data_IF_972913716064
#
_entry.id   IF_972913716064
#
_cell.length_a   1.000
_cell.length_b   1.000
_cell.length_c   1.000
_cell.angle_alpha   90.00
_cell.angle_beta   90.00
_cell.angle_gamma   90.00
#
_symmetry.space_group_name_H-M   'P 1'
#
loop_
_entity.id
_entity.type
_entity.pdbx_description
1 polymer ?
#
# COMPACT_ATOMS: atom_id res chain seq x y z
N UNK A 1 2.90 42.13 10.16
CA UNK A 1 2.33 41.50 10.17
C UNK A 1 3.43 40.72 9.09
N UNK A 2 3.52 39.47 9.33
CA UNK A 2 5.16 38.46 8.85
C UNK A 2 4.19 38.32 7.36
N UNK A 3 4.92 38.64 6.18
CA UNK A 3 4.00 37.68 5.17
C UNK A 3 4.87 36.17 5.15
N UNK A 4 3.71 35.21 5.08
CA UNK A 4 4.24 34.00 4.94
C UNK A 4 5.16 33.36 3.95
N UNK A 5 5.76 32.24 4.16
CA UNK A 5 6.22 31.93 3.71
C UNK A 5 6.01 30.86 2.51
N UNK A 6 6.29 31.04 1.51
CA UNK A 6 6.00 30.01 0.37
C UNK A 6 6.76 28.28 0.86
N UNK A 7 5.38 27.42 0.49
CA UNK A 7 5.45 25.93 0.54
C UNK A 7 5.50 24.96 -0.46
N UNK A 8 5.83 24.27 -0.54
CA UNK A 8 6.05 23.14 -1.86
C UNK A 8 4.45 22.29 -1.01
N UNK A 9 3.79 21.81 -2.26
CA UNK A 9 2.69 20.87 -1.77
C UNK A 9 2.78 20.15 -3.27
N UNK A 10 2.63 18.79 -2.97
CA UNK A 10 2.84 17.30 -3.17
C UNK A 10 1.48 16.79 -3.73
N UNK A 11 0.85 17.13 -5.02
CA UNK A 11 -0.17 16.41 -4.89
C UNK A 11 -0.49 15.12 -5.63
N UNK A 12 -1.03 14.18 -5.16
CA UNK A 12 -1.03 12.63 -5.52
C UNK A 12 -2.30 12.10 -6.44
N UNK A 13 -2.54 11.90 -7.34
CA UNK A 13 -4.15 11.09 -7.93
C UNK A 13 -3.99 9.79 -8.45
N UNK A 14 -4.24 9.21 -7.79
CA UNK A 14 -4.79 7.80 -7.83
C UNK A 14 -5.61 7.45 -8.83
N UNK A 15 -5.32 7.31 -10.22
CA UNK A 15 -6.55 7.21 -11.43
C UNK A 15 -6.98 5.82 -11.86
N UNK A 16 -6.24 4.61 -11.10
CA UNK A 16 -6.90 3.32 -10.68
C UNK A 16 -7.87 2.84 -10.50
N UNK A 17 -8.60 3.67 -9.58
CA UNK A 17 -9.80 3.56 -9.14
C UNK A 17 -11.44 3.53 -10.31
N UNK A 18 -11.73 2.35 -10.30
CA UNK A 18 -13.33 2.44 -11.05
C UNK A 18 -14.17 3.34 -10.62
N UNK A 19 -14.64 3.61 -11.61
CA UNK A 19 -16.38 4.10 -10.98
C UNK A 19 -17.27 3.55 -9.84
N UNK A 20 -17.39 1.84 -10.29
CA UNK A 20 -18.00 1.11 -9.45
C UNK A 20 -17.36 0.10 -9.13
N UNK A 21 -17.55 -0.39 -7.78
CA UNK A 21 -16.69 -0.62 -6.77
C UNK A 21 -15.38 -0.39 -6.43
N UNK A 22 -14.62 -1.61 -6.26
CA UNK A 22 -13.05 -1.40 -5.82
C UNK A 22 -11.91 -2.07 -7.20
N UNK A 23 -10.28 -1.67 -7.42
CA UNK A 23 -9.76 -2.09 -8.13
C UNK A 23 -9.58 -3.85 -7.91
N UNK A 24 -9.65 -4.54 -8.98
CA UNK A 24 -9.14 -5.67 -9.13
C UNK A 24 -8.44 -6.30 -8.46
N UNK A 25 -7.23 -5.28 -8.37
CA UNK A 25 -5.93 -5.98 -8.12
C UNK A 25 -5.31 -4.62 -7.25
N UNK A 26 -4.75 -4.92 -6.22
CA UNK A 26 -4.16 -3.76 -4.86
C UNK A 26 -2.88 -3.53 -5.48
N UNK A 27 -2.04 -4.20 -6.47
CA UNK A 27 -0.76 -4.20 -6.75
C UNK A 27 -0.63 -2.52 -7.32
N UNK A 28 -1.61 -1.89 -8.13
CA UNK A 28 -0.85 -0.54 -8.24
C UNK A 28 -1.38 0.55 -7.52
N UNK A 29 -2.62 0.40 -6.47
CA UNK A 29 -2.85 1.08 -5.10
C UNK A 29 -1.87 0.88 -4.25
N UNK A 30 -1.58 -0.15 -4.39
CA UNK A 30 0.16 -0.74 -3.18
C UNK A 30 1.41 0.33 -3.73
N UNK A 31 1.61 0.46 -4.93
CA UNK A 31 2.78 0.93 -5.61
C UNK A 31 2.41 2.49 -5.48
N UNK A 32 1.12 2.98 -5.62
CA UNK A 32 0.88 4.43 -5.58
C UNK A 32 1.51 4.68 -3.80
N UNK A 33 0.48 4.20 -3.08
CA UNK A 33 0.78 4.34 -1.39
C UNK A 33 2.40 4.47 -1.20
N UNK A 34 3.11 3.50 -1.91
CA UNK A 34 4.42 3.84 -1.39
C UNK A 34 5.37 5.06 -2.04
N UNK A 35 4.72 5.21 -2.84
CA UNK A 35 5.14 7.04 -3.51
C UNK A 35 4.86 7.64 -2.95
N UNK A 36 3.70 7.88 -2.37
CA UNK A 36 3.12 8.59 -1.72
C UNK A 36 4.06 9.02 -0.35
N UNK A 37 4.08 7.84 0.49
CA UNK A 37 4.64 7.66 1.56
C UNK A 37 6.61 7.92 1.71
N UNK A 38 7.39 7.98 -0.16
CA UNK A 38 8.65 8.09 -0.08
C UNK A 38 8.56 9.76 -0.22
N UNK A 39 7.54 10.74 -0.71
CA UNK A 39 7.43 11.87 -1.07
C UNK A 39 6.92 12.48 0.01
N UNK A 40 6.50 12.58 1.24
CA UNK A 40 5.68 12.85 2.17
C UNK A 40 7.22 12.70 3.30
N UNK A 41 7.57 14.19 3.31
CA UNK A 41 8.66 14.33 4.58
C UNK A 41 8.24 14.32 5.36
N UNK A 42 8.99 13.48 6.74
CA UNK A 42 9.46 13.39 7.98
C UNK A 42 8.75 14.57 8.97
N UNK A 43 9.22 15.70 8.48
CA UNK A 43 8.79 17.19 8.96
C UNK A 43 7.40 17.73 9.07
N UNK A 44 6.61 16.85 7.10
CA UNK A 44 5.69 17.55 7.05
C UNK A 44 4.02 17.18 8.38
N UNK A 45 3.28 18.12 7.80
CA UNK A 45 2.13 17.88 8.87
C UNK A 45 0.84 16.82 8.30
N UNK A 46 -0.01 16.03 8.84
CA UNK A 46 -0.89 15.48 8.28
C UNK A 46 -1.45 15.26 6.91
N UNK A 47 -1.10 14.09 6.29
CA UNK A 47 -1.35 14.18 4.79
C UNK A 47 -2.74 14.35 4.85
N UNK A 48 -2.95 15.14 3.54
CA UNK A 48 -4.51 15.13 3.67
C UNK A 48 -4.95 14.13 2.18
N UNK A 49 -5.92 13.31 2.68
CA UNK A 49 -6.51 12.38 1.88
C UNK A 49 -7.74 12.96 1.44
N UNK A 50 -8.24 13.03 0.28
CA UNK A 50 -9.37 12.82 -0.23
C UNK A 50 -10.38 11.96 -1.45
N UNK A 51 -11.23 12.12 -1.59
CA UNK A 51 -11.40 11.52 -2.52
C UNK A 51 -13.02 11.95 -3.39
N UNK A 52 -14.28 11.92 -3.55
CA UNK A 52 -15.51 12.72 -3.09
C UNK A 52 -16.10 13.31 -1.92
N UNK A 53 -16.86 12.12 -1.40
CA UNK A 53 -17.36 12.43 0.11
C UNK A 53 -16.13 12.35 1.37
N UNK A 54 -15.26 11.62 0.81
CA UNK A 54 -13.76 11.93 1.77
C UNK A 54 -14.17 10.56 2.72
N UNK A 55 -14.89 9.20 2.89
CA UNK A 55 -15.06 8.32 3.09
C UNK A 55 -14.71 6.86 2.92
N UNK A 56 -15.14 6.74 1.58
CA UNK A 56 -14.82 5.51 0.87
C UNK A 56 -13.30 5.04 0.68
N UNK A 57 -13.26 5.64 -0.56
CA UNK A 57 -11.70 5.43 -1.35
C UNK A 57 -10.63 6.01 -0.04
N UNK A 58 -11.14 7.43 0.67
CA UNK A 58 -10.28 7.63 1.54
C UNK A 58 -9.96 7.05 2.68
N UNK A 59 -10.63 6.20 3.13
CA UNK A 59 -11.30 4.83 4.49
C UNK A 59 -10.06 4.08 4.16
N UNK A 60 -10.14 3.54 2.98
CA UNK A 60 -9.34 2.68 2.47
C UNK A 60 -7.91 2.66 2.13
N UNK A 61 -7.48 4.05 1.52
CA UNK A 61 -6.13 4.55 2.31
C UNK A 61 -5.35 4.88 3.20
N UNK A 62 -6.40 5.23 4.38
CA UNK A 62 -6.14 5.50 5.64
C UNK A 62 -5.87 4.05 6.68
N UNK A 63 -6.62 3.03 6.20
CA UNK A 63 -6.58 1.54 6.84
C UNK A 63 -5.18 0.93 6.67
N UNK A 64 -4.76 0.97 5.01
CA UNK A 64 -4.14 0.34 4.66
C UNK A 64 -2.53 0.52 4.87
N UNK A 65 -2.53 2.34 4.54
CA UNK A 65 -1.44 2.73 5.08
C UNK A 65 -0.67 2.14 6.96
N UNK A 66 -1.77 2.89 7.44
CA UNK A 66 -1.77 2.76 8.81
C UNK A 66 -1.64 1.18 9.26
N UNK A 67 -2.11 0.00 8.61
CA UNK A 67 -1.73 -1.37 9.01
C UNK A 67 -0.85 -1.58 8.21
N UNK A 68 -0.11 -1.16 7.38
CA UNK A 68 1.58 -1.21 6.34
C UNK A 68 2.56 -0.95 7.77
N UNK A 69 1.89 0.45 8.42
CA UNK A 69 2.99 0.60 9.13
C UNK A 69 3.03 0.23 10.82
N UNK A 70 1.62 -0.17 10.95
CA UNK A 70 2.03 -1.18 12.48
C UNK A 70 2.77 -2.92 12.10
N UNK A 71 2.54 -3.31 10.90
CA UNK A 71 3.12 -4.53 10.55
C UNK A 71 4.62 -4.33 10.39
N UNK A 72 4.96 -3.42 10.26
CA UNK A 72 6.53 -2.98 10.07
C UNK A 72 7.00 -2.91 12.03
N UNK A 73 6.57 -2.39 12.63
CA UNK A 73 6.61 -2.53 14.02
C UNK A 73 6.03 -3.57 14.53
N UNK A 74 5.31 -4.07 15.04
CA UNK A 74 4.32 -5.20 15.57
C UNK A 74 4.39 -6.67 15.09
N UNK A 75 4.42 -6.36 13.89
CA UNK A 75 4.40 -7.49 13.15
C UNK A 75 2.67 -8.57 13.24
N UNK A 76 1.66 -7.49 13.34
CA UNK A 76 0.30 -7.69 13.49
C UNK A 76 -0.72 -6.40 13.04
N UNK A 77 -1.63 -6.92 12.74
CA UNK A 77 -2.94 -6.81 11.84
C UNK A 77 -4.05 -6.04 12.59
N UNK A 78 -5.06 -4.75 12.50
CA UNK A 78 -6.13 -5.09 13.13
C UNK A 78 -7.29 -4.30 12.55
N UNK A 79 -7.45 -4.38 11.25
CA UNK A 79 -8.32 -3.74 10.24
C UNK A 79 -9.67 -3.52 10.73
N UNK A 80 -10.15 -4.30 11.22
CA UNK A 80 -11.26 -4.11 11.97
C UNK A 80 -11.45 -3.01 13.22
N UNK A 81 -10.24 -3.04 14.48
CA UNK A 81 -10.36 -1.93 15.51
C UNK A 81 -10.21 -1.01 14.60
N UNK A 82 -9.41 -0.98 13.57
CA UNK A 82 -8.92 0.06 13.00
C UNK A 82 -9.77 1.09 12.36
N UNK A 83 -10.56 0.77 11.50
CA UNK A 83 -11.87 0.85 10.82
C UNK A 83 -12.90 1.47 12.21
N UNK A 84 -12.93 0.53 13.14
CA UNK A 84 -14.05 1.22 13.96
C UNK A 84 -13.76 2.24 14.93
N UNK A 85 -12.35 2.75 14.77
CA UNK A 85 -11.75 3.85 15.53
C UNK A 85 -11.89 5.37 14.16
N UNK A 86 -11.16 4.80 13.20
CA UNK A 86 -11.36 5.39 12.28
C UNK A 86 -13.25 6.20 12.06
N UNK A 87 -14.11 4.89 11.98
CA UNK A 87 -15.56 5.98 12.48
C UNK A 87 -16.14 6.70 13.35
N UNK A 88 -15.47 6.67 14.25
CA UNK A 88 -15.34 7.66 15.86
C UNK A 88 -14.97 9.34 15.46
N UNK A 89 -14.23 9.16 14.13
CA UNK A 89 -13.78 10.90 14.04
C UNK A 89 -14.02 10.70 12.78
N UNK A 90 -14.98 10.30 12.10
CA UNK A 90 -15.57 10.77 10.56
C UNK A 90 -16.66 9.38 10.03
N UNK A 91 -17.93 9.80 9.95
CA UNK A 91 -18.41 9.24 9.29
C UNK A 91 -18.50 8.59 8.33
N UNK A 92 -18.68 6.74 8.34
CA UNK A 92 -18.67 5.91 7.05
C UNK A 92 -17.44 5.71 6.52
N UNK A 93 -16.34 6.06 7.24
CA UNK A 93 -14.83 5.24 7.08
C UNK A 93 -14.81 3.98 6.61
N UNK A 94 -14.52 3.61 5.60
CA UNK A 94 -14.64 2.42 4.93
C UNK A 94 -16.51 2.49 4.22
N UNK A 95 -16.80 2.66 3.44
CA UNK A 95 -17.90 2.79 3.21
C UNK A 95 -18.70 1.30 2.46
N UNK A 96 -18.11 0.81 1.98
CA UNK A 96 -18.74 -0.52 1.15
C UNK A 96 -17.80 -1.88 2.14
N UNK A 97 -18.77 -2.76 1.78
CA UNK A 97 -18.16 -4.14 2.19
C UNK A 97 -16.96 -4.07 1.25
N UNK A 98 -17.25 -4.27 -0.06
CA UNK A 98 -16.26 -4.59 -1.01
C UNK A 98 -15.18 -3.68 -0.53
N UNK A 99 -15.19 -2.31 -0.24
CA UNK A 99 -13.88 -1.65 0.20
C UNK A 99 -12.89 -1.99 1.39
N UNK A 100 -13.80 -2.48 1.92
CA UNK A 100 -13.11 -2.89 2.81
C UNK A 100 -12.50 -4.37 2.89
N UNK A 101 -13.19 -5.21 2.44
CA UNK A 101 -12.52 -6.64 1.48
C UNK A 101 -11.49 -6.30 0.88
N UNK A 102 -11.23 -5.24 -0.10
CA UNK A 102 -9.98 -4.84 -0.67
C UNK A 102 -8.85 -4.53 0.20
N UNK A 103 -9.18 -3.98 1.36
CA UNK A 103 -8.57 -3.34 2.68
C UNK A 103 -7.52 -4.19 3.00
N UNK A 104 -7.96 -5.80 3.37
CA UNK A 104 -7.57 -6.96 3.77
C UNK A 104 -6.79 -7.40 2.36
N UNK A 105 -7.01 -7.67 1.34
CA UNK A 105 -6.65 -8.72 -0.03
C UNK A 105 -5.09 -6.90 -0.34
N UNK A 106 -5.31 -5.73 -0.22
CA UNK A 106 -4.00 -5.34 -0.30
C UNK A 106 -3.04 -5.39 0.40
N UNK A 107 -3.46 -5.65 1.95
CA UNK A 107 -2.64 -5.90 3.48
C UNK A 107 -1.61 -7.08 2.98
N UNK A 108 -2.74 -8.31 2.66
CA UNK A 108 -2.26 -9.35 2.18
C UNK A 108 -1.23 -9.79 1.37
N UNK A 109 -1.68 -8.84 0.06
CA UNK A 109 -0.60 -8.62 -0.67
C UNK A 109 0.97 -8.40 -0.29
N UNK A 110 0.94 -7.15 0.12
CA UNK A 110 1.74 -6.27 0.85
C UNK A 110 2.42 -7.32 1.57
N UNK A 111 2.46 -8.10 2.47
CA UNK A 111 2.72 -9.26 3.33
C UNK A 111 3.11 -9.97 2.53
N UNK A 112 2.58 -10.97 1.39
CA UNK A 112 3.24 -12.08 0.87
C UNK A 112 3.57 -12.25 -0.28
N UNK A 113 3.91 -10.60 -0.91
CA UNK A 113 5.14 -9.85 -1.71
C UNK A 113 6.03 -9.33 -1.42
N UNK A 114 5.80 -8.66 -0.40
CA UNK A 114 7.19 -7.38 -0.24
C UNK A 114 7.27 -6.14 -1.02
N UNK A 115 8.19 -5.81 -1.01
CA UNK A 115 8.50 -4.56 -2.05
C UNK A 115 9.81 -4.87 -2.95
N UNK A 116 9.08 -5.56 -4.56
CA UNK A 116 10.14 -6.03 -5.34
C UNK A 116 11.13 -4.87 -6.01
N UNK A 117 10.21 -3.59 -5.56
CA UNK A 117 10.87 -2.41 -6.71
C UNK A 117 12.30 -2.31 -6.47
N UNK A 118 13.12 -2.12 -7.82
CA UNK A 118 14.83 -2.05 -7.67
C UNK A 118 15.37 -0.82 -8.05
N UNK A 119 15.94 0.14 -7.50
CA UNK A 119 16.30 1.55 -7.99
C UNK A 119 17.22 0.90 -9.40
N UNK A 120 17.50 1.87 -10.64
CA UNK A 120 18.19 0.80 -11.70
C UNK A 120 19.61 1.04 -11.30
N UNK A 121 20.19 1.63 -10.47
CA UNK A 121 21.47 2.19 -10.14
C UNK A 121 21.89 0.21 -9.39
N UNK A 122 20.91 -0.21 -8.85
CA UNK A 122 21.37 -1.38 -8.15
C UNK A 122 21.02 -2.92 -8.86
N UNK A 123 20.12 -2.51 -9.98
CA UNK A 123 19.70 -4.02 -10.93
C UNK A 123 20.91 -4.69 -11.11
N UNK A 124 21.87 -4.21 -11.99
CA UNK A 124 23.28 -5.61 -11.35
C UNK A 124 23.35 -6.45 -10.63
N UNK A 125 23.27 -5.96 -9.11
CA UNK A 125 23.62 -6.37 -8.15
C UNK A 125 22.73 -7.00 -7.63
N UNK A 126 21.16 -6.34 -8.16
CA UNK A 126 20.26 -7.33 -7.33
C UNK A 126 19.88 -8.62 -8.28
N UNK A 127 20.03 -8.56 -9.29
CA UNK A 127 20.18 -9.67 -11.00
C UNK A 127 21.24 -10.74 -9.74
N UNK A 128 22.35 -10.43 -9.55
CA UNK A 128 23.44 -11.22 -9.46
C UNK A 128 22.60 -11.95 -7.80
N UNK A 129 22.20 -11.54 -7.00
CA UNK A 129 21.86 -11.95 -5.68
C UNK A 129 20.53 -12.59 -6.09
N UNK A 130 19.37 -12.70 -7.23
CA UNK A 130 19.09 -13.62 -7.88
C UNK A 130 19.42 -14.96 -7.97
N UNK A 131 20.42 -15.13 -8.95
CA UNK A 131 20.96 -15.82 -9.62
C UNK A 131 21.81 -16.92 -8.59
N UNK A 132 22.20 -16.65 -7.51
CA UNK A 132 22.83 -17.12 -6.37
C UNK A 132 22.12 -18.48 -5.68
N UNK A 133 23.00 -19.27 -5.34
CA UNK A 133 21.73 -20.42 -5.00
C UNK A 133 21.70 -20.12 -3.19
N UNK A 134 20.08 -19.98 -2.78
CA UNK A 134 20.12 -19.62 -1.98
C UNK A 134 20.04 -20.95 -0.90
N UNK A 135 19.59 -20.72 0.42
CA UNK A 135 20.15 -21.74 1.47
C UNK A 135 19.18 -23.03 0.97
N UNK A 136 18.09 -23.05 0.30
CA UNK A 136 17.70 -24.11 -0.21
C UNK A 136 17.49 -25.05 -1.60
N UNK A 137 18.58 -24.53 -2.01
CA UNK A 137 19.33 -25.29 -3.31
C UNK A 137 18.06 -24.52 -4.61
N UNK A 138 17.23 -23.59 -4.58
CA UNK A 138 16.64 -22.56 -5.66
C UNK A 138 17.45 -21.48 -5.46
N UNK A 139 17.29 -20.45 -6.50
CA UNK A 139 17.85 -19.63 -6.97
C UNK A 139 16.64 -18.57 -6.26
N UNK A 140 17.63 -17.60 -6.08
CA UNK A 140 16.20 -16.44 -5.49
C UNK A 140 15.20 -15.88 -6.54
N UNK A 141 15.51 -16.17 -7.87
CA UNK A 141 14.52 -15.64 -9.00
C UNK A 141 13.61 -17.06 -9.01
N UNK A 142 14.29 -18.27 -9.18
CA UNK A 142 12.59 -19.18 -8.74
C UNK A 142 12.01 -19.20 -7.29
N UNK A 143 12.35 -18.74 -6.52
CA UNK A 143 11.70 -17.97 -5.26
C UNK A 143 11.07 -17.17 -5.51
N UNK A 144 11.20 -16.03 -6.00
CA UNK A 144 10.25 -14.88 -6.69
C UNK A 144 9.41 -14.81 -7.16
N UNK A 145 9.87 -15.83 -8.53
CA UNK A 145 8.83 -16.43 -9.60
C UNK A 145 8.15 -17.67 -8.89
N UNK A 146 7.89 -18.43 -7.47
CA UNK A 146 7.02 -19.20 -7.09
C UNK A 146 5.99 -18.25 -6.01
N UNK A 147 6.91 -16.81 -5.41
CA UNK A 147 5.58 -16.23 -4.79
C UNK A 147 5.01 -15.47 -5.77
N UNK A 148 5.40 -14.91 -7.11
CA UNK A 148 4.32 -14.27 -8.01
C UNK A 148 3.24 -15.11 -8.31
N UNK A 149 3.50 -16.20 -8.60
CA UNK A 149 2.95 -17.83 -9.30
C UNK A 149 1.86 -17.62 -8.09
N UNK A 150 1.82 -18.19 -7.01
CA UNK A 150 0.86 -18.11 -5.32
C UNK A 150 0.10 -16.72 -5.53
N UNK A 151 0.60 -15.93 -5.58
CA UNK A 151 -0.24 -14.27 -5.34
C UNK A 151 -1.12 -14.16 -6.67
N UNK A 152 -0.81 -14.55 -7.77
CA UNK A 152 -1.51 -14.72 -9.09
C UNK A 152 -2.70 -15.72 -8.99
N UNK A 153 -2.83 -16.95 -8.23
CA UNK A 153 -3.29 -17.96 -7.97
C UNK A 153 -4.82 -17.50 -6.56
N UNK A 154 -3.84 -17.02 -5.77
CA UNK A 154 -4.47 -16.40 -4.29
C UNK A 154 -6.02 -15.14 -5.34
N UNK A 155 -5.66 -15.06 -6.69
CA UNK A 155 -6.03 -13.73 -6.48
C UNK A 155 -7.02 -14.88 -7.76
N UNK A 156 -7.77 -15.48 -8.03
CA UNK A 156 -8.24 -16.52 -9.48
C UNK A 156 -9.58 -17.59 -8.40
N UNK A 157 -9.43 -17.77 -7.30
CA UNK A 157 -10.80 -18.39 -6.70
C UNK A 157 -11.43 -17.06 -6.43
#
# INVERSE_FOLDING_TARGET
EGASQPREVKHFQFTGWPDHGVPAHPTPFLAFLRRVKFYNPPDAGPIVVHCSAGVGRTGCFIVIDSMLERLRHEETVDIYGHVTVLRTQRNYMVQTQEQYIFSHDAILEAVSCGNTEVHARNLLHHIKKLTELGKGEVTGLEEEFKVGLNSFFINIE
#
